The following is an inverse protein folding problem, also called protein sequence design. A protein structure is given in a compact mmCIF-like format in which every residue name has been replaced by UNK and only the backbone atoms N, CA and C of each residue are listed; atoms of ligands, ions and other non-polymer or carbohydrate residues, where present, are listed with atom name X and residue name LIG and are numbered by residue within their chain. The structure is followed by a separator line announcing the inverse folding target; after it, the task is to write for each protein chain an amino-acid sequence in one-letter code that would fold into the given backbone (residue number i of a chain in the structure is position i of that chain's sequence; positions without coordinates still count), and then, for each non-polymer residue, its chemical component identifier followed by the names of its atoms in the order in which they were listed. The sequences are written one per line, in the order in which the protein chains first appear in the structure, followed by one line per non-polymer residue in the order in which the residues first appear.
data_IF_459781537376
#
_entry.id   IF_459781537376
#
_cell.length_a   1.000
_cell.length_b   1.000
_cell.length_c   1.000
_cell.angle_alpha   90.00
_cell.angle_beta   90.00
_cell.angle_gamma   90.00
#
_symmetry.space_group_name_H-M   'P 1'
#
loop_
_entity.id
_entity.type
_entity.pdbx_description
1 polymer ?
#
# COMPACT_ATOMS: atom_id res chain seq x y z
N UNK A 1 -11.40 16.69 0.23
CA UNK A 1 -11.54 15.65 0.96
C UNK A 1 -10.38 14.81 1.28
N UNK A 2 -10.16 14.53 2.74
CA UNK A 2 -9.07 14.02 2.56
C UNK A 2 -8.87 12.25 2.26
N UNK A 3 -8.06 11.65 1.40
CA UNK A 3 -7.41 10.63 1.44
C UNK A 3 -7.21 9.74 1.92
N UNK A 4 -7.79 8.79 2.95
CA UNK A 4 -6.79 7.59 3.38
C UNK A 4 -6.51 6.23 3.10
N UNK A 5 -5.48 5.80 2.83
CA UNK A 5 -5.13 4.38 1.85
C UNK A 5 -5.24 3.62 3.14
N UNK A 6 -6.15 2.52 3.13
CA UNK A 6 -6.13 1.60 4.20
C UNK A 6 -5.35 0.71 3.47
N UNK A 7 -4.76 0.21 3.70
CA UNK A 7 -3.46 -0.99 3.19
C UNK A 7 -3.93 -2.60 3.89
N UNK A 8 -4.01 -3.50 2.95
CA UNK A 8 -3.94 -5.25 3.46
C UNK A 8 -2.80 -5.54 3.36
N UNK A 9 -1.95 -5.46 4.26
CA UNK A 9 -0.70 -6.08 4.00
C UNK A 9 0.19 -7.31 3.93
N UNK A 10 -1.16 -8.56 3.00
CA UNK A 10 -1.49 -9.52 3.22
C UNK A 10 -2.04 -9.87 1.82
N UNK A 11 -1.59 -10.73 1.00
CA UNK A 11 -2.09 -11.34 0.05
C UNK A 11 -2.72 -13.19 -0.04
N UNK A 12 -2.67 -13.47 1.46
CA UNK A 12 -2.65 -14.49 1.88
C UNK A 12 -3.80 -15.04 2.74
N UNK A 13 -4.23 -13.41 3.48
CA UNK A 13 -4.96 -13.92 4.93
C UNK A 13 -6.50 -13.38 4.78
N UNK A 14 -7.02 -15.04 4.71
CA UNK A 14 -9.05 -14.97 4.90
C UNK A 14 -9.04 -14.16 5.95
N UNK A 15 -8.20 -14.07 7.39
CA UNK A 15 -8.65 -13.52 8.78
C UNK A 15 -8.67 -12.19 7.61
N UNK A 16 -7.75 -11.86 7.53
CA UNK A 16 -7.38 -9.83 7.30
C UNK A 16 -8.26 -9.74 6.11
N UNK A 17 -8.91 -10.34 5.07
CA UNK A 17 -10.06 -9.81 4.23
C UNK A 17 -11.70 -9.81 5.55
N UNK A 18 -11.57 -10.72 6.11
CA UNK A 18 -12.66 -10.35 6.58
C UNK A 18 -12.49 -9.27 7.91
N UNK A 19 -11.57 -9.01 8.20
CA UNK A 19 -11.04 -7.64 9.05
C UNK A 19 -11.64 -6.35 8.17
N UNK A 20 -11.39 -6.72 7.21
CA UNK A 20 -10.69 -5.28 6.19
C UNK A 20 -11.74 -5.01 5.90
N UNK A 21 -12.79 -6.26 5.12
CA UNK A 21 -14.50 -5.91 5.06
C UNK A 21 -15.44 -5.54 6.49
N UNK A 22 -15.34 -6.09 7.63
CA UNK A 22 -15.41 -5.49 9.15
C UNK A 22 -15.30 -3.92 8.88
N UNK A 23 -14.13 -3.57 8.40
CA UNK A 23 -13.92 -2.11 8.81
C UNK A 23 -14.77 -1.29 7.90
N UNK A 24 -14.41 -1.34 6.58
CA UNK A 24 -15.46 -1.12 5.44
C UNK A 24 -16.91 -1.54 5.69
N UNK A 25 -17.86 -1.88 6.35
CA UNK A 25 -18.88 -1.80 6.93
C UNK A 25 -18.94 -0.71 7.87
N UNK A 26 -18.45 -0.59 8.74
CA UNK A 26 -18.26 0.49 9.75
C UNK A 26 -17.78 1.73 9.73
N UNK A 27 -16.49 2.03 8.80
CA UNK A 27 -15.63 3.17 8.47
C UNK A 27 -16.65 3.44 7.34
N UNK A 28 -17.47 4.61 6.35
CA UNK A 28 -17.63 4.94 5.59
C UNK A 28 -17.38 6.57 5.38
N UNK A 29 -16.83 6.74 4.18
CA UNK A 29 -16.73 8.16 3.55
C UNK A 29 -17.30 9.19 4.67
N UNK A 30 -17.18 9.89 4.87
CA UNK A 30 -17.45 11.58 5.47
C UNK A 30 -17.11 12.60 4.59
N UNK A 31 -17.90 13.99 5.18
CA UNK A 31 -17.32 15.14 4.70
C UNK A 31 -16.26 15.57 4.03
N UNK A 32 -15.13 14.72 5.02
CA UNK A 32 -13.90 15.59 4.88
C UNK A 32 -13.03 14.29 4.80
N UNK A 33 -13.15 13.11 4.80
CA UNK A 33 -11.87 11.78 4.34
C UNK A 33 -12.87 10.88 3.86
N UNK A 34 -11.95 10.60 2.82
CA UNK A 34 -12.59 9.64 1.77
C UNK A 34 -11.82 8.35 2.37
N UNK A 35 -11.87 6.81 2.48
CA UNK A 35 -11.34 6.10 2.90
C UNK A 35 -11.07 5.39 1.35
N UNK A 36 -9.93 4.86 1.03
CA UNK A 36 -8.93 4.11 0.09
C UNK A 36 -8.57 3.07 0.53
N UNK A 37 -9.35 1.50 0.21
CA UNK A 37 -9.29 0.30 0.70
C UNK A 37 -8.69 -0.37 -0.36
N UNK A 38 -7.28 -0.28 -0.13
CA UNK A 38 -6.28 -0.93 -1.03
C UNK A 38 -5.78 -2.66 -0.38
N UNK A 39 -6.05 -3.40 -1.45
CA UNK A 39 -5.44 -4.84 -1.26
C UNK A 39 -4.46 -4.96 -2.32
N UNK A 40 -2.97 -5.65 -1.57
CA UNK A 40 -2.19 -5.51 -2.54
C UNK A 40 -2.49 -6.42 -3.64
N UNK A 41 -2.74 -7.44 -3.39
CA UNK A 41 -3.11 -8.42 -4.46
C UNK A 41 -3.27 -7.36 -5.86
N UNK A 42 -3.76 -6.46 -6.12
CA UNK A 42 -4.56 -5.30 -7.15
C UNK A 42 -3.35 -5.19 -7.66
N UNK A 43 -2.25 -5.10 -7.49
CA UNK A 43 -1.01 -5.17 -7.38
C UNK A 43 0.01 -5.96 -7.55
N UNK A 44 0.15 -6.73 -8.61
CA UNK A 44 1.60 -8.36 -8.77
C UNK A 44 2.41 -7.62 -9.08
N UNK A 45 3.43 -7.43 -7.69
CA UNK A 45 4.44 -6.63 -8.24
C UNK A 45 4.98 -7.71 -8.01
N UNK A 46 6.50 -7.92 -8.80
CA UNK A 46 7.71 -8.65 -8.67
C UNK A 46 8.81 -8.54 -7.50
N UNK A 47 9.63 -9.07 -7.13
CA UNK A 47 10.25 -9.17 -6.22
C UNK A 47 11.33 -7.60 -6.68
N UNK A 48 11.37 -6.61 -5.59
CA UNK A 48 12.32 -5.04 -6.55
C UNK A 48 13.71 -5.92 -6.82
N UNK A 49 13.83 -5.42 -7.94
CA UNK A 49 15.20 -5.90 -8.55
C UNK A 49 15.92 -4.62 -9.68
N UNK A 50 15.04 -3.53 -8.83
CA UNK A 50 16.09 -2.14 -9.74
C UNK A 50 17.00 -1.70 -9.67
N UNK A 51 17.93 -1.09 -10.27
CA UNK A 51 19.51 -0.82 -9.60
C UNK A 51 19.04 0.36 -8.62
N UNK A 52 18.54 1.17 -9.27
CA UNK A 52 18.22 2.58 -8.37
C UNK A 52 17.26 2.43 -6.82
N UNK A 53 17.18 3.53 -5.97
CA UNK A 53 16.95 3.10 -4.98
C UNK A 53 15.61 4.71 -4.43
N UNK A 54 14.66 3.99 -4.97
CA UNK A 54 13.73 5.05 -4.88
C UNK A 54 13.81 6.70 -4.31
N UNK A 55 14.11 6.68 -3.03
CA UNK A 55 14.66 7.69 -2.27
C UNK A 55 16.20 8.59 -2.72
N UNK A 56 16.91 7.95 -3.73
CA UNK A 56 17.97 8.72 -3.43
C UNK A 56 17.48 9.32 -5.68
N UNK A 57 16.94 8.07 -6.22
CA UNK A 57 17.22 8.53 -7.68
C UNK A 57 15.31 7.54 -8.08
N UNK A 58 15.01 8.31 -9.20
CA UNK A 58 13.74 7.97 -9.37
C UNK A 58 14.27 6.07 -10.08
N UNK A 59 12.93 5.22 -9.74
CA UNK A 59 13.29 4.41 -10.58
C UNK A 59 12.77 4.36 -12.07
N UNK A 60 13.84 3.85 -13.32
CA UNK A 60 13.43 3.66 -14.36
C UNK A 60 12.85 2.65 -15.13
N UNK A 61 11.57 2.70 -16.29
CA UNK A 61 11.57 1.41 -17.01
C UNK A 61 10.25 0.65 -16.06
N UNK A 62 9.93 0.92 -15.27
CA UNK A 62 8.90 0.76 -14.15
C UNK A 62 7.76 -0.02 -14.94
N UNK A 63 7.54 -0.99 -14.43
CA UNK A 63 6.30 -2.28 -15.03
C UNK A 63 4.63 -1.34 -14.93
N UNK A 64 3.72 -1.90 -15.71
CA UNK A 64 2.38 -1.39 -15.64
C UNK A 64 1.85 -1.62 -13.93
N UNK A 65 2.02 -2.51 -13.40
CA UNK A 65 1.98 -2.83 -12.56
C UNK A 65 2.62 -2.17 -10.87
N UNK A 66 3.72 -1.32 -11.10
CA UNK A 66 4.40 -1.26 -10.46
C UNK A 66 4.29 0.83 -10.41
N UNK A 67 3.85 1.30 -11.61
CA UNK A 67 3.23 2.38 -11.92
C UNK A 67 1.79 2.45 -11.44
N UNK A 68 1.35 1.76 -11.38
CA UNK A 68 -0.28 1.39 -10.69
C UNK A 68 -0.14 1.55 -8.85
N UNK A 69 0.95 0.84 -8.31
CA UNK A 69 1.26 0.95 -7.47
C UNK A 69 1.75 1.99 -6.63
N UNK A 70 2.53 2.50 -7.46
CA UNK A 70 2.82 4.23 -6.99
C UNK A 70 1.90 5.67 -7.61
N UNK A 71 0.82 5.36 -8.58
CA UNK A 71 0.37 6.15 -8.47
C UNK A 71 -1.08 6.03 -7.49
N UNK A 72 -1.11 4.56 -7.28
CA UNK A 72 -2.09 4.70 -6.03
C UNK A 72 -1.85 5.14 -4.71
N UNK A 73 -0.47 5.16 -4.12
CA UNK A 73 0.07 5.89 -3.43
C UNK A 73 -0.25 7.11 -3.34
N UNK A 74 0.34 7.84 -4.27
CA UNK A 74 0.27 9.29 -4.77
C UNK A 74 -0.74 9.72 -4.40
N UNK A 75 -1.63 9.59 -4.98
CA UNK A 75 -3.15 9.88 -4.95
C UNK A 75 -3.53 9.87 -3.35
N UNK A 76 -3.37 9.15 -2.57
CA UNK A 76 -3.65 9.19 -0.90
C UNK A 76 -3.17 10.34 -0.33
N UNK A 77 -3.45 11.04 1.09
CA UNK A 77 -2.71 12.20 1.38
C UNK A 77 -2.52 11.11 3.06
N UNK A 78 -2.89 10.06 3.46
CA UNK A 78 -1.86 9.25 4.59
C UNK A 78 -2.65 7.79 4.50
N UNK A 79 -1.89 7.28 5.11
CA UNK A 79 -2.32 6.08 5.60
C UNK A 79 -2.24 5.25 6.50
N UNK A 80 -3.72 4.34 6.65
CA UNK A 80 -3.03 3.11 7.52
C UNK A 80 -2.71 1.47 7.23
N UNK A 81 -1.92 0.95 7.63
CA UNK A 81 -1.19 -0.25 7.30
C UNK A 81 -1.81 -1.46 8.47
N UNK A 82 -2.62 -2.04 7.35
CA UNK A 82 -3.05 -3.65 8.02
C UNK A 82 -2.26 -4.33 7.54
N UNK A 83 -1.20 -4.74 8.63
CA UNK A 83 -0.53 -6.23 8.51
C UNK A 83 -0.60 -7.38 9.63
N UNK A 84 -0.55 -8.62 9.10
CA UNK A 84 -0.26 -9.67 10.25
C UNK A 84 1.55 -9.97 10.36
N UNK A 85 1.42 -11.01 11.49
CA UNK A 85 2.87 -10.87 11.98
C UNK A 85 3.05 -12.26 11.15
N UNK A 86 4.39 -12.25 10.76
CA UNK A 86 4.92 -13.73 9.66
C UNK A 86 6.20 -13.35 10.00
N UNK A 87 6.32 -14.81 10.77
CA UNK A 87 7.51 -15.08 11.66
C UNK A 87 7.96 -13.97 12.11
N UNK A 88 7.89 -13.33 12.81
CA UNK A 88 8.08 -12.39 13.80
C UNK A 88 8.85 -11.03 13.12
N UNK A 89 8.09 -11.00 11.81
CA UNK A 89 8.25 -10.21 10.64
C UNK A 89 6.85 -9.69 9.89
N UNK A 90 6.75 -8.46 9.02
CA UNK A 90 5.95 -7.73 8.27
C UNK A 90 5.81 -9.10 7.09
N UNK A 91 5.13 -9.22 6.37
CA UNK A 91 4.58 -10.60 5.20
C UNK A 91 5.89 -9.76 4.43
N UNK A 92 6.60 -10.88 3.61
CA UNK A 92 7.64 -10.25 2.46
C UNK A 92 6.85 -9.86 1.78
N UNK A 93 5.70 -9.65 1.32
CA UNK A 93 4.52 -9.48 0.19
C UNK A 93 4.59 -7.50 0.71
N UNK A 94 4.28 -7.51 1.29
CA UNK A 94 4.08 -5.99 1.81
C UNK A 94 5.79 -5.09 2.29
N UNK A 95 6.76 -5.96 2.49
CA UNK A 95 7.96 -5.58 2.32
C UNK A 95 8.19 -5.23 0.90
N UNK A 96 8.00 -6.03 -0.25
CA UNK A 96 7.98 -5.81 -1.30
C UNK A 96 7.64 -4.94 -1.80
N UNK A 97 6.15 -4.37 -1.60
CA UNK A 97 5.04 -3.13 -1.74
C UNK A 97 6.10 -2.42 -1.65
N UNK A 98 6.59 -1.97 -0.36
CA UNK A 98 7.49 -0.80 0.02
C UNK A 98 8.51 -0.62 -0.32
N UNK A 99 9.62 -1.44 -0.41
CA UNK A 99 10.99 -1.76 -1.57
C UNK A 99 10.24 -0.83 -2.85
N UNK A 100 9.10 -0.49 -3.34
CA UNK A 100 9.35 0.14 -4.81
C UNK A 100 8.81 1.64 -4.32
N UNK A 101 8.67 1.83 -2.86
CA UNK A 101 8.22 3.24 -2.44
C UNK A 101 9.35 4.56 -2.86
N UNK A 102 8.90 5.35 -3.12
CA UNK A 102 9.99 6.72 -2.98
C UNK A 102 9.28 8.31 -2.72
N UNK A 103 9.14 8.88 -3.22
CA UNK A 103 8.77 10.50 -3.52
C UNK A 103 7.79 10.26 -2.88
N UNK A 104 7.00 9.43 -3.37
CA UNK A 104 5.39 9.32 -3.35
C UNK A 104 4.86 9.27 -1.96
N UNK A 105 4.89 9.18 -1.24
CA UNK A 105 4.78 9.14 0.13
C UNK A 105 5.72 9.86 0.89
N UNK A 106 6.00 11.12 0.67
CA UNK A 106 7.30 12.36 1.48
C UNK A 106 6.51 12.99 2.24
N UNK A 107 6.17 13.33 3.33
CA UNK A 107 5.47 14.32 4.34
C UNK A 107 4.13 13.56 4.49
N UNK A 108 3.63 12.61 3.95
CA UNK A 108 2.13 12.03 4.27
C UNK A 108 2.30 10.52 5.66
N UNK A 109 1.55 10.80 6.36
CA UNK A 109 1.31 10.20 7.77
C UNK A 109 0.87 8.89 7.54
N UNK A 110 1.83 8.17 8.61
CA UNK A 110 1.17 6.31 8.13
C UNK A 110 0.45 6.79 9.66
#
# INVERSE_FOLDING_TARGET
MIKIGVVLGSIRSQLGESIIKYLESKFRDTQTVQFDWIRLENFPLEPYQHDETPLSNPITGLKASEHKWLDQLKADDGFVIMTPEYDHAIPGVLKNALDYVGPEVDHKPV
#
